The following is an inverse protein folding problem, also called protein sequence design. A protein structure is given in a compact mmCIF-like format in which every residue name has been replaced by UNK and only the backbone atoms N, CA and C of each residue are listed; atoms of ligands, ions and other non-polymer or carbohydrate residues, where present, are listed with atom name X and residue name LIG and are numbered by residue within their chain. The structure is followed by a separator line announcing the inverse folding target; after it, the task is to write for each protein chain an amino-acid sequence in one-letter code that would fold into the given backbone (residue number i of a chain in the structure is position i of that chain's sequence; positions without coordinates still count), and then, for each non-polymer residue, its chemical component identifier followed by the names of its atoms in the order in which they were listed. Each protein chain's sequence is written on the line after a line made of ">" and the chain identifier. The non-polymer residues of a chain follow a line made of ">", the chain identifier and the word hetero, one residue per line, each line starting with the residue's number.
data_IF_062839755664
#
_entry.id   IF_062839755664
#
_cell.length_a   1.000
_cell.length_b   1.000
_cell.length_c   1.000
_cell.angle_alpha   90.00
_cell.angle_beta   90.00
_cell.angle_gamma   90.00
#
_symmetry.space_group_name_H-M   'P 1'
#
loop_
_entity.id
_entity.type
_entity.pdbx_description
1 polymer ?
#
# COMPACT_ATOMS: atom_id res chain seq x y z
N UNK A 1 -0.06 28.12 34.62
CA UNK A 1 -1.02 28.33 33.28
C UNK A 1 0.20 27.45 32.06
N UNK A 2 1.04 26.15 33.49
CA UNK A 2 1.64 25.46 32.07
C UNK A 2 1.60 24.16 32.12
N UNK A 3 0.90 24.08 32.73
CA UNK A 3 -0.18 21.87 32.34
C UNK A 3 -0.56 21.75 31.55
N UNK A 4 -1.63 22.96 30.62
CA UNK A 4 -1.89 22.48 29.41
C UNK A 4 -1.44 22.42 28.20
N UNK A 5 -0.18 22.91 28.48
CA UNK A 5 1.04 22.58 27.30
C UNK A 5 1.30 21.33 26.94
N UNK A 6 1.40 20.46 28.11
CA UNK A 6 2.09 18.99 27.94
C UNK A 6 1.52 18.03 27.39
N UNK A 7 0.15 17.93 27.19
CA UNK A 7 -1.01 17.34 25.90
C UNK A 7 -1.26 17.39 25.22
N UNK A 8 -0.77 18.83 24.64
CA UNK A 8 -0.96 19.15 23.56
C UNK A 8 0.64 18.25 22.76
N UNK A 9 1.85 18.42 23.05
CA UNK A 9 3.24 17.77 22.65
C UNK A 9 2.91 16.37 22.55
N UNK A 10 2.35 16.15 23.85
CA UNK A 10 2.67 14.23 23.15
C UNK A 10 1.36 14.11 22.10
N UNK A 11 0.46 14.87 22.02
CA UNK A 11 -0.73 14.28 20.56
C UNK A 11 0.61 14.33 19.62
N UNK A 12 1.51 15.08 19.24
CA UNK A 12 1.87 15.40 18.09
C UNK A 12 3.16 14.19 17.87
N UNK A 13 3.88 13.77 18.22
CA UNK A 13 4.78 12.29 18.79
C UNK A 13 3.72 11.32 18.12
N UNK A 14 2.74 11.21 18.70
CA UNK A 14 1.75 10.03 18.20
C UNK A 14 1.42 9.76 16.44
N UNK A 15 1.16 11.69 16.30
CA UNK A 15 1.07 11.45 15.18
C UNK A 15 2.04 10.97 13.67
N UNK A 16 2.83 12.01 14.08
CA UNK A 16 4.39 12.07 13.52
C UNK A 16 5.01 10.59 13.32
N UNK A 17 5.47 9.39 14.27
CA UNK A 17 5.15 8.22 14.51
C UNK A 17 4.24 7.57 13.63
N UNK A 18 2.69 7.91 13.74
CA UNK A 18 2.12 6.84 12.91
C UNK A 18 2.22 7.19 11.47
N UNK A 19 2.14 8.15 11.27
CA UNK A 19 2.93 8.79 9.77
C UNK A 19 4.08 8.29 9.22
N UNK A 20 5.02 8.07 9.70
CA UNK A 20 6.09 7.26 9.45
C UNK A 20 5.85 5.71 9.16
N UNK A 21 4.95 5.29 10.03
CA UNK A 21 4.79 4.06 9.95
C UNK A 21 4.03 3.80 8.43
N UNK A 22 3.12 4.47 8.12
CA UNK A 22 2.13 4.40 6.68
C UNK A 22 3.12 4.40 6.05
N UNK A 23 4.04 5.72 5.78
CA UNK A 23 4.96 5.50 5.11
C UNK A 23 6.03 4.91 4.38
N UNK A 24 6.34 4.26 5.16
CA UNK A 24 7.07 2.96 5.86
C UNK A 24 6.61 1.90 5.22
N UNK A 25 5.09 1.11 5.47
CA UNK A 25 4.30 0.05 4.71
C UNK A 25 4.82 0.01 3.62
N UNK A 26 4.05 1.53 3.27
CA UNK A 26 3.65 1.89 1.06
C UNK A 26 5.46 1.74 0.71
N UNK A 27 6.51 1.90 1.28
CA UNK A 27 7.97 2.04 0.84
C UNK A 27 7.80 0.51 0.42
N UNK A 28 7.90 -0.17 1.71
CA UNK A 28 7.71 -1.92 1.87
C UNK A 28 7.38 -2.16 0.67
N UNK A 29 5.54 -2.23 0.47
CA UNK A 29 5.15 -3.14 -0.50
C UNK A 29 5.38 -2.46 -2.05
N UNK A 30 5.77 -1.26 -1.75
CA UNK A 30 6.26 -0.47 -3.26
C UNK A 30 7.19 -1.14 -3.71
N UNK A 31 8.36 -1.41 -2.52
CA UNK A 31 9.75 -1.73 -2.97
C UNK A 31 9.29 -3.43 -3.15
N UNK A 32 8.67 -4.26 -2.88
CA UNK A 32 8.24 -5.75 -2.70
C UNK A 32 8.15 -6.01 -3.60
N UNK A 33 7.29 -4.82 -4.65
CA UNK A 33 6.34 -5.04 -5.99
C UNK A 33 8.12 -5.17 -6.77
N UNK A 34 8.37 -3.76 -6.80
CA UNK A 34 9.72 -4.03 -7.88
C UNK A 34 10.63 -5.04 -7.66
N UNK A 35 11.21 -5.49 -6.29
CA UNK A 35 11.79 -6.39 -6.07
C UNK A 35 10.87 -7.98 -6.86
N UNK A 36 9.93 -8.29 -6.93
CA UNK A 36 9.42 -8.83 -7.30
C UNK A 36 9.02 -9.37 -8.85
N UNK A 37 8.92 -8.02 -9.48
CA UNK A 37 9.33 -7.94 -10.46
C UNK A 37 10.80 -7.95 -11.33
N UNK A 38 11.84 -7.49 -10.62
CA UNK A 38 13.36 -8.04 -10.84
C UNK A 38 13.80 -9.40 -10.32
N UNK A 39 13.28 -9.94 -9.85
CA UNK A 39 14.10 -11.56 -9.10
C UNK A 39 13.06 -12.59 -9.43
N UNK A 40 11.74 -12.32 -9.47
CA UNK A 40 10.83 -13.13 -9.91
C UNK A 40 11.10 -13.41 -11.22
N UNK A 41 11.01 -12.37 -12.57
CA UNK A 41 11.08 -12.33 -14.03
C UNK A 41 12.63 -11.84 -14.79
N UNK A 42 13.74 -12.79 -14.62
CA UNK A 42 14.87 -11.94 -15.30
C UNK A 42 14.66 -11.73 -17.04
N UNK A 43 14.89 -10.59 -17.74
CA UNK A 43 14.93 -10.67 -18.79
C UNK A 43 13.94 -10.71 -19.85
N UNK A 44 12.35 -10.92 -19.45
CA UNK A 44 11.62 -10.50 -20.86
C UNK A 44 10.40 -9.53 -20.63
N UNK A 45 10.39 -8.93 -21.79
CA UNK A 45 9.01 -8.06 -21.85
C UNK A 45 7.59 -8.66 -21.64
N UNK A 46 7.46 -9.81 -21.69
CA UNK A 46 6.02 -10.83 -21.91
C UNK A 46 5.14 -10.69 -20.34
N UNK A 47 6.27 -10.37 -19.36
CA UNK A 47 5.56 -10.50 -18.19
C UNK A 47 5.16 -9.56 -17.75
N UNK A 48 5.71 -8.24 -17.97
CA UNK A 48 4.89 -6.75 -17.50
C UNK A 48 3.96 -6.52 -18.22
N UNK A 49 3.24 -7.29 -19.69
CA UNK A 49 2.25 -7.37 -20.26
C UNK A 49 1.26 -8.27 -19.05
N UNK A 50 1.85 -9.45 -18.69
CA UNK A 50 1.03 -10.30 -17.91
C UNK A 50 0.24 -9.89 -16.61
N UNK A 51 1.69 -8.74 -15.57
CA UNK A 51 1.20 -8.04 -14.66
C UNK A 51 -0.16 -7.76 -15.04
N UNK A 52 -0.05 -6.55 -15.65
CA UNK A 52 -0.86 -5.73 -16.56
C UNK A 52 -2.43 -6.21 -16.20
N UNK A 53 -2.13 -7.48 -17.26
CA UNK A 53 -3.60 -8.26 -17.68
C UNK A 53 -4.12 -8.98 -15.95
N UNK A 54 -3.34 -9.40 -15.03
CA UNK A 54 -3.57 -10.02 -13.85
C UNK A 54 -4.02 -9.16 -13.02
N UNK A 55 -3.84 -7.68 -13.17
CA UNK A 55 -4.14 -6.87 -12.35
C UNK A 55 -5.56 -6.05 -12.92
N UNK A 56 -5.67 -6.15 -14.11
CA UNK A 56 -7.00 -5.97 -14.64
C UNK A 56 -7.82 -7.04 -14.60
N UNK A 57 -7.51 -8.59 -14.05
CA UNK A 57 -9.22 -9.39 -13.81
C UNK A 57 -8.94 -9.60 -12.60
N UNK A 58 -7.92 -8.83 -11.34
CA UNK A 58 -8.32 -8.97 -10.14
C UNK A 58 -9.03 -7.58 -9.77
N UNK A 59 -8.94 -6.84 -10.63
CA UNK A 59 -10.09 -5.53 -10.12
C UNK A 59 -11.33 -5.76 -10.88
N UNK A 60 -11.48 -6.62 -12.04
CA UNK A 60 -12.91 -7.03 -12.43
C UNK A 60 -13.74 -7.75 -11.25
N UNK A 61 -12.96 -8.68 -10.56
CA UNK A 61 -13.05 -10.18 -9.74
C UNK A 61 -13.68 -9.27 -8.60
N UNK A 62 -12.83 -8.28 -8.21
CA UNK A 62 -13.29 -7.62 -6.70
C UNK A 62 -14.76 -6.58 -6.78
N UNK A 63 -14.67 -5.85 -8.31
CA UNK A 63 -16.05 -5.61 -8.71
C UNK A 63 -17.60 -5.94 -8.45
N UNK A 64 -16.83 -7.64 -9.31
CA UNK A 64 -18.33 -8.54 -9.38
C UNK A 64 -18.55 -8.95 -7.72
N UNK A 65 -17.38 -9.14 -6.94
CA UNK A 65 -17.31 -9.52 -5.47
C UNK A 65 -18.29 -8.31 -4.91
N UNK A 66 -18.15 -7.29 -5.39
CA UNK A 66 -18.95 -6.34 -4.26
C UNK A 66 -20.01 -6.17 -4.65
N UNK A 67 -20.50 -6.22 -6.03
CA UNK A 67 -21.63 -5.77 -7.24
C UNK A 67 -22.78 -6.76 -6.27
N UNK A 68 -22.33 -8.11 -6.06
CA UNK A 68 -22.82 -9.07 -4.99
C UNK A 68 -23.49 -9.05 -4.13
N UNK A 69 -22.29 -8.35 -3.15
CA UNK A 69 -22.75 -7.97 -1.69
C UNK A 69 -23.84 -6.87 -1.48
N UNK A 70 -24.01 -6.29 -2.64
CA UNK A 70 -25.00 -5.05 -2.22
C UNK A 70 -26.14 -5.38 -2.80
N UNK A 71 -26.68 -6.28 -3.64
CA UNK A 71 -27.91 -6.44 -4.48
C UNK A 71 -28.11 -8.26 -3.64
#
# INVERSE_FOLDING_TARGET
>A
MVHRKFWKLQRHHRVLFGSLIVVAIIGVWRGLWGLMDNYIFPEKYLLSHLTTLVSGFFILWLTQNTIKSIT
#
